data_IF_696208656989
#
_entry.id   IF_696208656989
#
_cell.length_a   1.000
_cell.length_b   1.000
_cell.length_c   1.000
_cell.angle_alpha   90.00
_cell.angle_beta   90.00
_cell.angle_gamma   90.00
#
_symmetry.space_group_name_H-M   'P 1'
#
loop_
_entity.id
_entity.type
_entity.pdbx_description
1 polymer ?
2 branched ?
3 water ?
#
# COMPACT_ATOMS: atom_id res chain seq x y z
N UNK A 1 -13.10 -7.77 -9.91
CA UNK A 1 -13.75 -7.43 -8.60
C UNK A 1 -13.93 -5.94 -8.45
N UNK A 2 -14.38 -5.51 -7.27
CA UNK A 2 -14.67 -4.10 -6.99
C UNK A 2 -13.43 -3.24 -6.75
N UNK A 3 -12.27 -3.89 -6.66
CA UNK A 3 -11.01 -3.17 -6.45
C UNK A 3 -9.91 -3.77 -7.31
N UNK A 4 -9.07 -2.90 -7.86
CA UNK A 4 -7.91 -3.34 -8.65
C UNK A 4 -6.98 -4.14 -7.73
N UNK A 5 -6.51 -5.28 -8.23
CA UNK A 5 -5.60 -6.16 -7.52
C UNK A 5 -4.34 -6.40 -8.33
N UNK A 6 -3.20 -6.45 -7.62
CA UNK A 6 -1.87 -6.59 -8.24
C UNK A 6 -1.14 -7.81 -7.68
N UNK A 7 -0.41 -8.54 -8.51
CA UNK A 7 0.31 -9.73 -8.01
C UNK A 7 1.34 -9.30 -6.96
N UNK A 8 1.44 -10.07 -5.87
CA UNK A 8 2.43 -9.82 -4.80
C UNK A 8 3.58 -10.84 -4.80
N UNK A 9 3.27 -12.01 -5.32
CA UNK A 9 4.19 -13.13 -5.48
C UNK A 9 3.60 -13.85 -6.67
N UNK A 10 4.44 -14.43 -7.52
CA UNK A 10 3.94 -15.22 -8.63
C UNK A 10 2.94 -16.28 -8.19
N UNK A 11 1.98 -16.64 -9.06
CA UNK A 11 1.04 -17.68 -8.67
C UNK A 11 1.67 -19.07 -8.68
N UNK A 12 1.09 -19.97 -7.89
CA UNK A 12 1.33 -21.39 -8.07
C UNK A 12 0.25 -21.90 -9.00
N UNK A 13 0.66 -22.33 -10.19
CA UNK A 13 -0.28 -22.81 -11.20
C UNK A 13 -0.31 -24.33 -11.18
N UNK A 14 -1.52 -24.87 -11.22
CA UNK A 14 -1.77 -26.30 -11.11
C UNK A 14 -0.87 -26.96 -10.07
N UNK A 15 -0.87 -26.45 -8.82
CA UNK A 15 -0.05 -27.10 -7.82
C UNK A 15 -0.60 -28.49 -7.54
N UNK A 16 0.29 -29.48 -7.38
CA UNK A 16 -0.15 -30.88 -7.17
C UNK A 16 -0.52 -31.10 -5.70
N UNK A 17 -1.70 -31.65 -5.45
CA UNK A 17 -2.15 -31.91 -4.08
C UNK A 17 -1.67 -33.28 -3.59
N UNK A 18 -1.10 -33.36 -2.36
CA UNK A 18 -0.84 -32.32 -1.35
C UNK A 18 0.31 -31.38 -1.70
N UNK A 19 0.09 -30.09 -1.48
CA UNK A 19 1.03 -29.04 -1.87
C UNK A 19 1.52 -28.35 -0.62
N UNK A 20 2.81 -28.03 -0.58
CA UNK A 20 3.37 -27.16 0.44
C UNK A 20 4.36 -26.24 -0.28
N UNK A 21 4.27 -24.95 0.00
CA UNK A 21 5.16 -23.99 -0.66
C UNK A 21 5.22 -22.68 0.09
N UNK A 22 6.25 -21.86 -0.19
CA UNK A 22 6.43 -20.62 0.54
C UNK A 22 5.35 -19.57 0.28
N UNK A 23 5.06 -18.81 1.32
CA UNK A 23 4.48 -17.48 1.16
C UNK A 23 5.66 -16.53 1.37
N UNK A 24 6.21 -16.07 0.25
CA UNK A 24 7.51 -15.38 0.23
C UNK A 24 7.39 -14.11 1.03
N UNK A 25 8.23 -13.99 2.05
CA UNK A 25 8.26 -12.80 2.91
C UNK A 25 7.23 -12.82 4.01
N UNK A 26 6.38 -13.86 4.06
CA UNK A 26 5.38 -13.99 5.13
C UNK A 26 4.08 -13.30 4.77
N UNK A 27 3.00 -13.70 5.43
CA UNK A 27 1.73 -12.98 5.31
C UNK A 27 1.86 -11.51 5.67
N UNK A 28 1.12 -10.67 4.95
CA UNK A 28 1.15 -9.23 5.16
C UNK A 28 -0.27 -8.70 5.22
N UNK A 29 -0.47 -7.60 5.94
CA UNK A 29 -1.77 -6.95 5.96
C UNK A 29 -2.21 -6.58 4.55
N UNK A 30 -3.45 -6.92 4.21
CA UNK A 30 -3.97 -6.60 2.87
C UNK A 30 -3.68 -7.64 1.81
N UNK A 31 -2.89 -8.67 2.14
CA UNK A 31 -2.66 -9.76 1.20
C UNK A 31 -3.93 -10.58 1.03
N UNK A 32 -4.20 -10.96 -0.22
CA UNK A 32 -5.33 -11.82 -0.55
C UNK A 32 -4.74 -13.03 -1.21
N UNK A 33 -4.94 -14.19 -0.57
CA UNK A 33 -4.46 -15.47 -1.08
C UNK A 33 -5.67 -16.20 -1.64
N UNK A 34 -5.70 -16.41 -2.96
CA UNK A 34 -6.89 -17.01 -3.56
C UNK A 34 -6.61 -18.40 -4.12
N UNK A 35 -7.45 -19.37 -3.77
CA UNK A 35 -7.35 -20.73 -4.30
C UNK A 35 -8.51 -20.95 -5.26
N UNK A 36 -8.20 -21.27 -6.52
CA UNK A 36 -9.18 -21.60 -7.53
C UNK A 36 -9.07 -23.06 -7.81
N UNK A 37 -10.17 -23.78 -7.63
CA UNK A 37 -10.08 -25.22 -7.68
C UNK A 37 -11.41 -25.90 -7.87
N UNK A 38 -11.39 -27.20 -7.64
CA UNK A 38 -12.59 -28.05 -7.69
C UNK A 38 -12.56 -29.05 -6.53
N UNK A 39 -13.68 -29.14 -5.84
CA UNK A 39 -13.91 -30.14 -4.81
C UNK A 39 -14.14 -31.46 -5.54
N UNK A 40 -13.47 -32.51 -5.08
CA UNK A 40 -13.66 -33.84 -5.65
C UNK A 40 -15.12 -34.31 -5.51
N UNK A 41 -15.53 -35.22 -6.40
CA UNK A 41 -16.93 -35.62 -6.48
C UNK A 41 -17.38 -36.37 -5.25
N UNK A 42 -16.45 -37.12 -4.69
CA UNK A 42 -16.66 -37.73 -3.41
C UNK A 42 -15.52 -37.15 -2.56
N UNK A 43 -15.93 -36.27 -1.69
CA UNK A 43 -15.00 -35.53 -0.88
C UNK A 43 -15.38 -35.83 0.54
N UNK A 44 -14.36 -36.00 1.37
CA UNK A 44 -14.55 -36.21 2.79
C UNK A 44 -14.12 -34.96 3.54
N UNK A 45 -12.88 -34.53 3.32
CA UNK A 45 -12.35 -33.34 3.95
C UNK A 45 -11.29 -32.72 3.07
N UNK A 46 -11.09 -31.42 3.21
CA UNK A 46 -9.82 -30.85 2.74
C UNK A 46 -9.31 -29.81 3.72
N UNK A 47 -8.03 -29.47 3.60
CA UNK A 47 -7.34 -28.59 4.57
C UNK A 47 -6.51 -27.54 3.84
N UNK A 48 -6.63 -26.29 4.31
CA UNK A 48 -5.69 -25.25 3.94
C UNK A 48 -5.05 -24.78 5.24
N UNK A 49 -3.73 -24.91 5.33
CA UNK A 49 -2.98 -24.46 6.52
C UNK A 49 -2.07 -23.31 6.17
N UNK A 50 -2.17 -22.26 6.96
CA UNK A 50 -1.20 -21.15 6.96
C UNK A 50 -0.31 -21.38 8.17
N UNK A 51 0.97 -21.69 7.90
CA UNK A 51 1.81 -22.20 8.97
C UNK A 51 3.22 -21.59 8.97
N UNK A 52 3.90 -21.76 10.10
CA UNK A 52 5.24 -21.26 10.31
C UNK A 52 6.15 -22.45 10.10
N UNK A 53 6.83 -22.45 8.96
CA UNK A 53 7.78 -23.48 8.54
C UNK A 53 7.14 -24.75 7.96
N UNK A 54 8.01 -25.62 7.48
CA UNK A 54 7.62 -26.89 6.87
C UNK A 54 7.03 -27.87 7.89
N UNK A 55 7.33 -27.66 9.18
CA UNK A 55 7.07 -28.63 10.24
C UNK A 55 5.62 -28.99 10.46
N UNK A 56 4.75 -27.99 10.41
CA UNK A 56 3.35 -28.22 10.72
C UNK A 56 2.99 -28.15 12.19
N UNK A 57 3.97 -27.89 13.04
CA UNK A 57 3.72 -27.82 14.50
C UNK A 57 3.05 -26.52 14.90
N UNK A 58 3.27 -25.49 14.10
CA UNK A 58 2.71 -24.17 14.36
C UNK A 58 1.94 -23.67 13.15
N UNK A 59 0.62 -23.79 13.26
CA UNK A 59 -0.32 -23.44 12.19
C UNK A 59 -1.17 -22.29 12.68
N UNK A 60 -0.92 -21.10 12.14
CA UNK A 60 -1.65 -19.92 12.56
C UNK A 60 -3.13 -20.04 12.27
N UNK A 61 -3.44 -20.60 11.11
CA UNK A 61 -4.83 -20.70 10.69
C UNK A 61 -4.98 -21.96 9.88
N UNK A 62 -5.76 -22.89 10.43
CA UNK A 62 -6.12 -24.17 9.80
C UNK A 62 -7.59 -24.08 9.39
N UNK A 63 -7.86 -24.24 8.11
CA UNK A 63 -9.21 -24.11 7.57
C UNK A 63 -9.57 -25.49 6.99
N UNK A 64 -10.62 -26.13 7.51
CA UNK A 64 -10.86 -27.54 7.26
C UNK A 64 -12.33 -27.88 7.03
N UNK A 65 -12.81 -27.76 5.79
CA UNK A 65 -14.16 -28.20 5.42
C UNK A 65 -14.30 -29.72 5.60
N UNK A 66 -15.42 -30.15 6.20
CA UNK A 66 -15.67 -31.56 6.47
C UNK A 66 -17.06 -31.90 5.96
N UNK A 67 -17.10 -32.78 4.97
CA UNK A 67 -18.34 -33.22 4.35
C UNK A 67 -18.92 -34.34 5.21
N UNK A 68 -19.13 -33.98 6.47
CA UNK A 68 -19.63 -34.89 7.52
C UNK A 68 -20.69 -34.18 8.36
N UNK A 69 -21.61 -34.93 8.96
CA UNK A 69 -22.58 -34.37 9.91
C UNK A 69 -23.36 -33.16 9.36
N UNK A 70 -23.74 -33.26 8.09
CA UNK A 70 -24.51 -32.21 7.43
C UNK A 70 -23.62 -31.27 6.62
N UNK A 71 -22.33 -31.30 6.93
CA UNK A 71 -21.36 -30.40 6.29
C UNK A 71 -21.02 -29.26 7.23
N UNK A 72 -19.73 -29.06 7.51
CA UNK A 72 -19.33 -27.95 8.38
C UNK A 72 -17.85 -27.65 8.17
N UNK A 73 -17.39 -26.52 8.67
CA UNK A 73 -15.99 -26.12 8.44
C UNK A 73 -15.36 -25.79 9.78
N UNK A 74 -14.24 -26.45 10.08
CA UNK A 74 -13.48 -26.18 11.29
C UNK A 74 -12.36 -25.18 11.01
N UNK A 75 -12.26 -24.13 11.85
CA UNK A 75 -11.14 -23.19 11.86
C UNK A 75 -10.42 -23.39 13.20
N UNK A 76 -9.10 -23.44 13.17
CA UNK A 76 -8.32 -23.58 14.42
C UNK A 76 -6.89 -23.11 14.21
N UNK A 77 -6.15 -23.11 15.30
CA UNK A 77 -4.72 -22.79 15.34
C UNK A 77 -4.00 -23.89 16.10
N UNK A 78 -2.77 -24.19 15.65
CA UNK A 78 -1.90 -25.19 16.32
C UNK A 78 -0.68 -24.45 16.80
N UNK A 79 -0.35 -24.64 18.09
CA UNK A 79 0.80 -24.02 18.72
C UNK A 79 1.61 -25.14 19.35
N UNK A 80 2.89 -25.23 18.97
CA UNK A 80 3.77 -26.24 19.59
C UNK A 80 3.13 -27.63 19.50
N UNK A 81 2.46 -27.92 18.38
CA UNK A 81 1.88 -29.26 18.17
C UNK A 81 0.49 -29.44 18.79
N UNK A 82 0.02 -28.42 19.52
CA UNK A 82 -1.30 -28.52 20.21
C UNK A 82 -2.39 -27.70 19.56
N UNK A 83 -3.52 -28.35 19.31
CA UNK A 83 -4.68 -27.66 18.76
C UNK A 83 -5.38 -26.82 19.82
N UNK A 84 -5.88 -25.65 19.41
CA UNK A 84 -6.67 -24.83 20.32
C UNK A 84 -8.16 -25.17 20.21
N UNK A 85 -9.02 -24.29 20.75
CA UNK A 85 -10.46 -24.46 20.65
C UNK A 85 -10.97 -24.22 19.23
N UNK A 86 -11.70 -25.19 18.70
CA UNK A 86 -12.19 -25.10 17.33
C UNK A 86 -13.32 -24.09 17.24
N UNK A 87 -13.37 -23.46 16.07
CA UNK A 87 -14.48 -22.61 15.68
C UNK A 87 -15.13 -23.30 14.50
N UNK A 88 -16.35 -23.79 14.72
CA UNK A 88 -17.08 -24.56 13.70
C UNK A 88 -18.20 -23.74 13.08
N UNK A 89 -18.13 -23.53 11.78
CA UNK A 89 -19.24 -22.90 11.07
C UNK A 89 -20.09 -24.02 10.49
N UNK A 90 -21.36 -24.08 10.91
CA UNK A 90 -22.17 -25.25 10.65
C UNK A 90 -22.88 -25.05 9.32
N UNK A 91 -22.07 -24.92 8.29
CA UNK A 91 -22.51 -24.71 6.91
C UNK A 91 -21.42 -25.22 5.98
N UNK A 92 -21.80 -25.72 4.81
CA UNK A 92 -20.81 -26.18 3.86
C UNK A 92 -20.96 -25.39 2.56
N UNK A 93 -20.05 -24.42 2.30
CA UNK A 93 -20.15 -23.56 1.13
C UNK A 93 -19.57 -24.12 -0.16
N UNK A 94 -18.96 -25.31 -0.05
CA UNK A 94 -18.40 -26.04 -1.19
C UNK A 94 -19.38 -27.13 -1.61
N UNK A 95 -19.42 -27.44 -2.91
CA UNK A 95 -20.24 -28.55 -3.39
C UNK A 95 -19.35 -29.60 -4.04
N UNK A 96 -19.61 -30.86 -3.71
CA UNK A 96 -18.85 -31.99 -4.26
C UNK A 96 -18.86 -31.97 -5.79
N UNK A 97 -17.69 -32.16 -6.36
CA UNK A 97 -17.52 -32.18 -7.81
C UNK A 97 -17.60 -30.83 -8.52
N UNK A 98 -17.71 -29.75 -7.77
CA UNK A 98 -17.90 -28.42 -8.35
C UNK A 98 -16.72 -27.45 -8.16
N UNK A 99 -16.53 -26.53 -9.13
CA UNK A 99 -15.50 -25.50 -8.94
C UNK A 99 -15.76 -24.58 -7.76
N UNK A 100 -14.68 -24.02 -7.22
CA UNK A 100 -14.82 -23.00 -6.19
C UNK A 100 -13.72 -21.95 -6.31
N UNK A 101 -13.99 -20.80 -5.73
CA UNK A 101 -12.96 -19.78 -5.50
C UNK A 101 -12.95 -19.59 -4.00
N UNK A 102 -11.77 -19.72 -3.40
CA UNK A 102 -11.63 -19.60 -1.95
C UNK A 102 -10.59 -18.53 -1.66
N UNK A 103 -11.00 -17.44 -1.01
CA UNK A 103 -10.10 -16.29 -0.84
C UNK A 103 -9.88 -15.98 0.63
N UNK A 104 -8.62 -15.91 1.02
CA UNK A 104 -8.23 -15.53 2.37
C UNK A 104 -7.68 -14.12 2.33
N UNK A 105 -8.35 -13.22 3.05
CA UNK A 105 -7.89 -11.86 3.14
C UNK A 105 -7.27 -11.62 4.51
N UNK A 106 -6.01 -11.17 4.53
CA UNK A 106 -5.33 -10.91 5.80
C UNK A 106 -5.62 -9.49 6.24
N UNK A 107 -6.34 -9.37 7.34
CA UNK A 107 -6.59 -8.05 7.92
C UNK A 107 -5.82 -7.90 9.24
N UNK A 108 -5.82 -6.69 9.79
CA UNK A 108 -5.01 -6.45 10.96
C UNK A 108 -5.39 -7.34 12.16
N UNK A 109 -6.68 -7.57 12.34
CA UNK A 109 -7.18 -8.30 13.51
C UNK A 109 -7.71 -9.71 13.20
N UNK A 110 -7.90 -10.01 11.92
CA UNK A 110 -8.57 -11.24 11.54
C UNK A 110 -8.24 -11.60 10.10
N UNK A 111 -8.41 -12.86 9.78
CA UNK A 111 -8.57 -13.29 8.39
C UNK A 111 -10.06 -13.14 8.06
N UNK A 112 -10.37 -12.73 6.84
CA UNK A 112 -11.74 -12.84 6.32
C UNK A 112 -11.69 -13.86 5.19
N UNK A 113 -12.63 -14.79 5.19
CA UNK A 113 -12.62 -15.84 4.17
C UNK A 113 -13.86 -15.75 3.30
N UNK A 114 -13.64 -15.63 1.98
CA UNK A 114 -14.69 -15.55 0.98
C UNK A 114 -14.74 -16.87 0.25
N UNK A 115 -15.94 -17.38 0.02
CA UNK A 115 -16.08 -18.56 -0.82
C UNK A 115 -17.05 -18.21 -1.94
N UNK A 116 -16.59 -18.38 -3.18
CA UNK A 116 -17.41 -18.07 -4.34
C UNK A 116 -17.91 -16.63 -4.25
N UNK A 117 -17.01 -15.77 -3.77
CA UNK A 117 -17.16 -14.30 -3.73
C UNK A 117 -18.14 -13.81 -2.66
N UNK A 118 -18.54 -14.71 -1.76
CA UNK A 118 -19.43 -14.35 -0.66
C UNK A 118 -18.71 -14.60 0.64
N UNK A 119 -18.86 -13.66 1.56
CA UNK A 119 -18.23 -13.81 2.87
C UNK A 119 -18.70 -15.10 3.52
N UNK A 120 -17.75 -15.87 4.05
CA UNK A 120 -18.08 -17.15 4.68
C UNK A 120 -17.77 -17.14 6.19
N UNK A 121 -16.55 -16.82 6.56
CA UNK A 121 -16.16 -16.82 7.98
C UNK A 121 -15.08 -15.79 8.26
N UNK A 122 -15.03 -15.33 9.51
CA UNK A 122 -13.92 -14.51 10.01
C UNK A 122 -13.16 -15.35 10.99
N UNK A 123 -11.87 -15.06 11.14
CA UNK A 123 -11.06 -15.81 12.10
C UNK A 123 -10.07 -14.86 12.74
N UNK A 124 -10.27 -14.58 14.03
CA UNK A 124 -9.37 -13.69 14.75
C UNK A 124 -7.99 -14.29 14.84
N UNK A 125 -6.97 -13.48 14.57
CA UNK A 125 -5.59 -13.89 14.76
C UNK A 125 -5.31 -14.27 16.20
N UNK A 126 -4.82 -15.48 16.41
CA UNK A 126 -4.43 -15.93 17.74
C UNK A 126 -2.93 -15.78 17.94
N UNK A 127 -2.21 -15.71 16.83
CA UNK A 127 -0.77 -15.46 16.80
C UNK A 127 -0.49 -14.47 15.65
N UNK A 128 0.65 -13.79 15.68
CA UNK A 128 0.96 -12.85 14.58
C UNK A 128 1.02 -13.54 13.22
N UNK A 129 0.31 -12.98 12.25
CA UNK A 129 0.21 -13.66 10.95
C UNK A 129 1.53 -13.57 10.20
N UNK A 130 2.38 -12.61 10.56
CA UNK A 130 3.58 -12.42 9.78
C UNK A 130 4.58 -13.56 9.93
N UNK A 131 4.39 -14.40 10.95
CA UNK A 131 5.27 -15.57 11.11
C UNK A 131 4.90 -16.70 10.15
N UNK A 132 3.74 -16.58 9.51
CA UNK A 132 3.35 -17.54 8.49
C UNK A 132 4.13 -17.34 7.20
N UNK A 133 4.96 -18.33 6.88
CA UNK A 133 5.72 -18.27 5.63
C UNK A 133 5.49 -19.45 4.72
N UNK A 134 4.48 -20.25 5.04
CA UNK A 134 4.27 -21.50 4.35
C UNK A 134 2.79 -21.75 4.21
N UNK A 135 2.36 -22.14 3.02
CA UNK A 135 0.97 -22.63 2.86
C UNK A 135 1.00 -24.14 2.56
N UNK A 136 0.08 -24.90 3.14
CA UNK A 136 0.00 -26.34 2.88
C UNK A 136 -1.42 -26.69 2.55
N UNK A 137 -1.63 -27.36 1.42
CA UNK A 137 -3.00 -27.72 1.01
C UNK A 137 -3.09 -29.21 0.79
N UNK A 138 -4.10 -29.84 1.39
CA UNK A 138 -4.24 -31.30 1.24
C UNK A 138 -5.70 -31.73 1.20
N UNK A 139 -5.95 -32.96 0.78
CA UNK A 139 -7.31 -33.49 0.83
C UNK A 139 -8.00 -33.58 -0.50
N UNK A 140 -9.33 -33.53 -0.44
CA UNK A 140 -10.19 -33.92 -1.55
C UNK A 140 -10.51 -32.76 -2.47
N UNK A 141 -9.47 -32.26 -3.10
CA UNK A 141 -9.58 -31.15 -4.03
C UNK A 141 -8.46 -31.22 -5.03
N UNK A 142 -8.63 -30.45 -6.11
CA UNK A 142 -7.54 -30.12 -7.01
C UNK A 142 -7.57 -28.60 -7.17
N UNK A 143 -6.44 -28.03 -7.54
CA UNK A 143 -6.33 -26.57 -7.72
C UNK A 143 -5.83 -26.21 -9.12
N UNK A 144 -6.47 -25.21 -9.75
CA UNK A 144 -5.93 -24.62 -10.96
C UNK A 144 -4.88 -23.54 -10.68
N UNK A 145 -5.05 -22.82 -9.57
CA UNK A 145 -4.01 -21.91 -9.16
C UNK A 145 -4.19 -21.43 -7.74
N UNK A 146 -3.11 -20.88 -7.22
CA UNK A 146 -3.12 -20.10 -5.98
C UNK A 146 -2.48 -18.79 -6.38
N UNK A 147 -3.19 -17.67 -6.19
CA UNK A 147 -2.63 -16.34 -6.40
C UNK A 147 -2.45 -15.58 -5.10
N UNK A 148 -1.51 -14.63 -5.14
CA UNK A 148 -1.17 -13.75 -4.02
C UNK A 148 -1.30 -12.33 -4.55
N UNK A 149 -2.24 -11.57 -4.01
CA UNK A 149 -2.56 -10.24 -4.56
C UNK A 149 -2.76 -9.23 -3.49
N UNK A 150 -2.57 -7.97 -3.87
CA UNK A 150 -2.82 -6.85 -2.99
C UNK A 150 -3.46 -5.69 -3.74
N UNK A 151 -4.19 -4.85 -3.02
CA UNK A 151 -4.74 -3.60 -3.57
C UNK A 151 -3.62 -2.60 -3.78
N UNK B 1 1.19 34.70 -16.88
CA UNK B 1 0.41 34.87 -15.63
C UNK B 1 0.27 36.35 -15.31
N UNK B 2 -0.18 36.66 -14.10
CA UNK B 2 -0.50 38.03 -13.73
C UNK B 2 0.74 38.81 -13.29
N UNK B 3 1.87 38.12 -13.23
CA UNK B 3 3.16 38.67 -12.79
C UNK B 3 4.21 38.32 -13.86
N UNK B 4 5.06 39.28 -14.22
CA UNK B 4 6.21 38.99 -15.11
C UNK B 4 7.21 38.12 -14.35
N UNK B 5 7.61 37.01 -14.98
CA UNK B 5 8.52 36.06 -14.37
C UNK B 5 9.81 35.93 -15.18
N UNK B 6 10.93 35.79 -14.48
CA UNK B 6 12.25 35.64 -15.09
C UNK B 6 12.85 34.35 -14.59
N UNK B 7 13.60 33.66 -15.42
CA UNK B 7 14.23 32.42 -14.97
C UNK B 7 15.28 32.69 -13.91
N UNK B 8 15.36 31.81 -12.91
CA UNK B 8 16.35 31.95 -11.86
C UNK B 8 17.43 30.87 -11.95
N UNK B 9 17.08 29.76 -12.59
CA UNK B 9 18.05 28.74 -12.98
C UNK B 9 17.43 27.92 -14.12
N UNK B 10 18.26 27.29 -14.92
CA UNK B 10 17.80 26.39 -16.00
C UNK B 10 16.73 25.41 -15.53
N UNK B 11 15.68 25.19 -16.34
CA UNK B 11 14.68 24.18 -15.94
C UNK B 11 15.24 22.76 -15.86
N UNK B 12 14.67 21.94 -14.98
CA UNK B 12 14.90 20.49 -15.04
C UNK B 12 13.85 19.89 -15.99
N UNK B 13 14.30 19.19 -17.04
CA UNK B 13 13.40 18.57 -18.04
C UNK B 13 13.30 17.05 -17.84
N UNK B 14 12.07 16.53 -17.84
CA UNK B 14 11.79 15.12 -17.52
C UNK B 14 12.61 14.56 -16.34
N UNK B 15 12.60 15.28 -15.20
CA UNK B 15 13.41 14.73 -14.10
C UNK B 15 12.85 13.37 -13.69
N UNK B 16 13.74 12.40 -13.52
CA UNK B 16 13.33 11.04 -13.19
C UNK B 16 13.12 10.90 -11.69
N UNK B 17 12.00 10.28 -11.30
CA UNK B 17 11.61 10.07 -9.90
C UNK B 17 12.17 8.73 -9.37
N UNK B 18 12.79 8.73 -8.17
CA UNK B 18 13.02 9.88 -7.27
C UNK B 18 14.09 10.86 -7.76
N UNK B 19 13.78 12.14 -7.60
CA UNK B 19 14.63 13.22 -8.09
C UNK B 19 15.14 14.02 -6.92
N UNK B 20 16.45 14.31 -6.92
CA UNK B 20 17.05 15.23 -5.97
C UNK B 20 17.96 16.14 -6.77
N UNK B 21 17.85 17.44 -6.54
CA UNK B 21 18.68 18.38 -7.26
C UNK B 21 18.81 19.71 -6.53
N UNK B 22 19.81 20.50 -6.90
CA UNK B 22 20.04 21.80 -6.28
C UNK B 22 19.01 22.87 -6.63
N UNK B 23 18.80 23.73 -5.65
CA UNK B 23 18.13 25.00 -5.80
C UNK B 23 19.27 26.03 -5.69
N UNK B 24 19.68 26.48 -6.87
CA UNK B 24 20.94 27.23 -7.01
C UNK B 24 20.90 28.59 -6.34
N UNK B 25 21.75 28.75 -5.32
CA UNK B 25 21.81 29.99 -4.54
C UNK B 25 20.81 30.05 -3.40
N UNK B 26 20.07 28.96 -3.20
CA UNK B 26 19.09 28.84 -2.11
C UNK B 26 17.73 29.38 -2.48
N UNK B 27 16.70 29.00 -1.74
CA UNK B 27 15.39 29.63 -1.89
C UNK B 27 15.52 31.10 -1.56
N UNK B 28 14.76 31.95 -2.25
CA UNK B 28 14.81 33.39 -2.04
C UNK B 28 13.39 33.95 -2.11
N UNK B 29 13.13 35.06 -1.43
CA UNK B 29 11.82 35.72 -1.50
C UNK B 29 11.48 35.98 -2.98
N UNK B 30 10.25 35.66 -3.39
CA UNK B 30 9.78 35.88 -4.76
C UNK B 30 10.10 34.76 -5.72
N UNK B 31 10.75 33.70 -5.25
CA UNK B 31 11.01 32.52 -6.09
C UNK B 31 9.76 31.66 -6.23
N UNK B 32 9.48 31.22 -7.46
CA UNK B 32 8.37 30.29 -7.75
C UNK B 32 8.96 29.02 -8.33
N UNK B 33 8.71 27.90 -7.65
CA UNK B 33 9.18 26.61 -8.14
C UNK B 33 7.95 25.87 -8.63
N UNK B 34 7.92 25.55 -9.92
CA UNK B 34 6.74 24.91 -10.49
C UNK B 34 7.08 23.50 -10.99
N UNK B 35 6.29 22.51 -10.53
CA UNK B 35 6.40 21.12 -10.98
C UNK B 35 5.21 20.82 -11.88
N UNK B 36 5.49 20.29 -13.07
CA UNK B 36 4.43 19.86 -13.99
C UNK B 36 4.58 18.36 -14.14
N UNK B 37 3.52 17.63 -13.82
CA UNK B 37 3.62 16.19 -13.83
C UNK B 37 2.28 15.49 -13.89
N UNK B 38 2.30 14.20 -13.54
CA UNK B 38 1.10 13.37 -13.52
C UNK B 38 1.11 12.54 -12.26
N UNK B 39 -0.03 12.52 -11.59
CA UNK B 39 -0.22 11.62 -10.47
C UNK B 39 -0.44 10.22 -11.05
N UNK B 40 0.32 9.25 -10.55
CA UNK B 40 0.11 7.84 -11.00
C UNK B 40 -1.33 7.34 -10.77
N UNK B 41 -1.79 6.42 -11.62
CA UNK B 41 -3.20 5.99 -11.55
C UNK B 41 -3.64 5.29 -10.24
N UNK B 42 -2.70 4.64 -9.58
CA UNK B 42 -3.00 3.96 -8.33
C UNK B 42 -2.14 4.53 -7.22
N UNK B 43 -1.98 5.85 -7.28
CA UNK B 43 -1.17 6.58 -6.33
C UNK B 43 -1.64 6.38 -4.90
N UNK B 44 -0.68 6.27 -3.99
CA UNK B 44 -0.97 6.26 -2.56
C UNK B 44 -0.52 7.57 -1.94
N UNK B 45 0.74 7.93 -2.17
CA UNK B 45 1.31 9.18 -1.65
C UNK B 45 2.32 9.72 -2.63
N UNK B 46 2.63 11.02 -2.56
CA UNK B 46 3.89 11.52 -3.11
C UNK B 46 4.48 12.64 -2.24
N UNK B 47 5.73 12.97 -2.46
CA UNK B 47 6.43 13.91 -1.57
C UNK B 47 7.24 14.94 -2.35
N UNK B 48 7.12 16.21 -1.95
CA UNK B 48 8.03 17.23 -2.38
C UNK B 48 8.68 17.86 -1.17
N UNK B 49 10.01 17.76 -1.11
CA UNK B 49 10.77 18.23 0.03
C UNK B 49 11.68 19.37 -0.38
N UNK B 50 11.63 20.47 0.39
CA UNK B 50 12.58 21.56 0.27
C UNK B 50 13.48 21.43 1.46
N UNK B 51 14.74 21.10 1.19
CA UNK B 51 15.60 20.72 2.32
C UNK B 51 17.00 21.33 2.25
N UNK B 52 17.70 21.23 3.39
CA UNK B 52 19.03 21.79 3.54
C UNK B 52 19.96 20.59 3.47
N UNK B 53 20.72 20.50 2.37
CA UNK B 53 21.62 19.37 2.12
C UNK B 53 20.89 18.10 1.72
N UNK B 54 21.66 17.02 1.56
CA UNK B 54 21.22 15.84 0.85
C UNK B 54 20.60 14.80 1.77
N UNK B 55 20.95 14.80 3.07
CA UNK B 55 20.54 13.66 3.91
C UNK B 55 19.08 13.62 4.35
N UNK B 56 18.37 14.73 4.19
CA UNK B 56 16.95 14.76 4.58
C UNK B 56 16.68 14.97 6.06
N UNK B 57 17.72 15.23 6.86
CA UNK B 57 17.53 15.49 8.28
C UNK B 57 16.87 16.83 8.54
N UNK B 58 17.06 17.78 7.63
CA UNK B 58 16.54 19.13 7.78
C UNK B 58 15.74 19.48 6.55
N UNK B 59 14.43 19.32 6.66
CA UNK B 59 13.51 19.63 5.57
C UNK B 59 12.66 20.82 6.05
N UNK B 60 12.86 21.96 5.41
CA UNK B 60 12.11 23.20 5.76
C UNK B 60 10.63 23.07 5.48
N UNK B 61 10.30 22.42 4.36
CA UNK B 61 8.91 22.26 3.95
C UNK B 61 8.79 20.92 3.25
N UNK B 62 8.00 20.03 3.86
CA UNK B 62 7.65 18.71 3.31
C UNK B 62 6.19 18.79 2.91
N UNK B 63 5.88 18.53 1.64
CA UNK B 63 4.53 18.61 1.11
C UNK B 63 4.14 17.21 0.64
N UNK B 64 3.12 16.63 1.27
CA UNK B 64 2.87 15.20 1.17
C UNK B 64 1.37 14.86 0.97
N UNK B 65 0.90 14.85 -0.29
CA UNK B 65 -0.45 14.39 -0.58
C UNK B 65 -0.60 12.92 -0.28
N UNK B 66 -1.71 12.55 0.34
CA UNK B 66 -1.97 11.16 0.69
C UNK B 66 -3.35 10.80 0.21
N UNK B 67 -3.42 9.83 -0.70
CA UNK B 67 -4.68 9.35 -1.24
C UNK B 67 -5.25 8.32 -0.27
N UNK B 68 -5.50 8.80 0.94
CA UNK B 68 -5.90 7.97 2.06
C UNK B 68 -6.95 8.70 2.87
N UNK B 69 -7.87 7.93 3.44
CA UNK B 69 -8.89 8.45 4.35
C UNK B 69 -9.74 9.55 3.69
N UNK B 70 -9.96 9.42 2.38
CA UNK B 70 -10.75 10.41 1.64
C UNK B 70 -9.92 11.49 0.96
N UNK B 71 -8.61 11.46 1.20
CA UNK B 71 -7.66 12.37 0.54
C UNK B 71 -7.32 13.60 1.36
N UNK B 72 -6.04 13.78 1.68
CA UNK B 72 -5.61 14.97 2.43
C UNK B 72 -4.15 15.25 2.16
N UNK B 73 -3.68 16.42 2.55
CA UNK B 73 -2.27 16.75 2.28
C UNK B 73 -1.61 17.12 3.58
N UNK B 74 -0.46 16.51 3.85
CA UNK B 74 0.31 16.83 5.03
C UNK B 74 1.44 17.79 4.71
N UNK B 75 1.56 18.86 5.52
CA UNK B 75 2.69 19.79 5.40
C UNK B 75 3.43 19.75 6.72
N UNK B 76 4.75 19.71 6.69
CA UNK B 76 5.52 19.64 7.92
C UNK B 76 6.94 20.09 7.69
N UNK B 77 7.69 20.15 8.79
CA UNK B 77 9.10 20.48 8.77
C UNK B 77 9.84 19.41 9.56
N UNK B 78 11.04 19.06 9.10
CA UNK B 78 11.92 18.15 9.86
C UNK B 78 13.16 18.94 10.27
N UNK B 79 13.53 18.81 11.54
CA UNK B 79 14.70 19.52 12.07
C UNK B 79 15.58 18.53 12.82
N UNK B 80 16.85 18.44 12.41
CA UNK B 80 17.82 17.52 13.05
C UNK B 80 17.23 16.10 13.13
N UNK B 81 16.43 15.75 12.12
CA UNK B 81 15.86 14.41 12.04
C UNK B 81 14.47 14.27 12.65
N UNK B 82 14.01 15.31 13.36
CA UNK B 82 12.71 15.29 14.04
C UNK B 82 11.59 16.02 13.31
N UNK B 83 10.47 15.32 13.11
CA UNK B 83 9.31 15.97 12.51
C UNK B 83 8.61 16.86 13.53
N UNK B 84 8.13 18.01 13.08
CA UNK B 84 7.33 18.92 13.93
C UNK B 84 5.84 18.56 13.87
N UNK B 85 4.98 19.49 14.33
CA UNK B 85 3.53 19.28 14.28
C UNK B 85 2.99 19.40 12.85
N UNK B 86 2.29 18.36 12.42
CA UNK B 86 1.74 18.36 11.05
C UNK B 86 0.65 19.40 10.87
N UNK B 87 0.57 19.92 9.65
CA UNK B 87 -0.55 20.74 9.23
C UNK B 87 -1.25 19.99 8.13
N UNK B 88 -2.47 19.54 8.39
CA UNK B 88 -3.19 18.71 7.43
C UNK B 88 -4.31 19.50 6.77
N UNK B 89 -4.28 19.62 5.45
CA UNK B 89 -5.40 20.23 4.74
C UNK B 89 -6.24 19.10 4.25
N UNK B 90 -7.51 19.08 4.69
CA UNK B 90 -8.37 17.93 4.53
C UNK B 90 -9.10 17.98 3.20
N UNK B 91 -8.29 17.92 2.15
CA UNK B 91 -8.76 18.07 0.78
C UNK B 91 -7.66 17.59 -0.13
N UNK B 92 -8.07 16.89 -1.18
CA UNK B 92 -7.13 16.34 -2.16
C UNK B 92 -7.30 17.05 -3.51
N UNK B 93 -6.35 17.94 -3.87
CA UNK B 93 -6.45 18.71 -5.11
C UNK B 93 -5.86 17.99 -6.36
N UNK B 94 -5.29 16.80 -6.16
CA UNK B 94 -4.78 16.01 -7.26
C UNK B 94 -5.78 14.88 -7.53
N UNK B 95 -5.71 14.30 -8.71
CA UNK B 95 -6.55 13.15 -9.04
C UNK B 95 -5.65 12.06 -9.62
N UNK B 96 -5.90 10.81 -9.23
CA UNK B 96 -5.13 9.69 -9.71
C UNK B 96 -5.18 9.66 -11.23
N UNK B 97 -4.02 9.52 -11.86
CA UNK B 97 -3.96 9.38 -13.30
C UNK B 97 -3.90 10.68 -14.08
N UNK B 98 -4.10 11.81 -13.39
CA UNK B 98 -4.27 13.10 -14.06
C UNK B 98 -3.06 14.02 -13.96
N UNK B 99 -2.81 14.82 -15.02
CA UNK B 99 -1.78 15.87 -15.01
C UNK B 99 -2.06 16.90 -13.94
N UNK B 100 -1.01 17.50 -13.42
CA UNK B 100 -1.16 18.60 -12.48
C UNK B 100 -0.07 19.67 -12.72
N UNK B 101 -0.33 20.88 -12.24
CA UNK B 101 0.70 21.90 -12.11
C UNK B 101 0.76 22.20 -10.62
N UNK B 102 1.96 22.18 -10.05
CA UNK B 102 2.11 22.42 -8.63
C UNK B 102 3.16 23.50 -8.44
N UNK B 103 2.75 24.64 -7.85
CA UNK B 103 3.63 25.81 -7.76
C UNK B 103 3.85 26.23 -6.31
N UNK B 104 5.12 26.36 -5.94
CA UNK B 104 5.47 26.78 -4.60
C UNK B 104 6.06 28.17 -4.75
N UNK B 105 5.44 29.15 -4.09
CA UNK B 105 5.92 30.53 -4.09
C UNK B 105 6.50 30.89 -2.73
N UNK B 106 7.75 31.37 -2.71
CA UNK B 106 8.43 31.75 -1.48
C UNK B 106 8.14 33.22 -1.18
N UNK B 107 7.40 33.46 -0.11
CA UNK B 107 7.18 34.83 0.37
C UNK B 107 7.94 35.00 1.67
N UNK B 108 8.03 36.24 2.15
CA UNK B 108 8.88 36.53 3.32
C UNK B 108 8.47 35.73 4.56
N UNK B 109 7.17 35.55 4.80
CA UNK B 109 6.74 34.86 6.02
C UNK B 109 6.19 33.43 5.81
N UNK B 110 5.94 33.06 4.55
CA UNK B 110 5.31 31.78 4.27
C UNK B 110 5.59 31.32 2.86
N UNK B 111 5.37 30.04 2.63
CA UNK B 111 5.14 29.49 1.29
C UNK B 111 3.65 29.62 0.93
N UNK B 112 3.39 29.90 -0.36
CA UNK B 112 2.04 29.77 -0.91
C UNK B 112 2.10 28.62 -1.94
N UNK B 113 1.16 27.68 -1.85
CA UNK B 113 1.15 26.55 -2.75
C UNK B 113 -0.10 26.61 -3.64
N UNK B 114 0.10 26.60 -4.98
CA UNK B 114 -1.00 26.61 -5.94
C UNK B 114 -1.02 25.28 -6.63
N UNK B 115 -2.20 24.72 -6.84
CA UNK B 115 -2.34 23.48 -7.57
C UNK B 115 -3.28 23.72 -8.72
N UNK B 116 -2.81 23.44 -9.93
CA UNK B 116 -3.60 23.74 -11.13
C UNK B 116 -4.07 25.20 -11.12
N UNK B 117 -3.15 26.11 -10.76
CA UNK B 117 -3.32 27.57 -10.76
C UNK B 117 -4.18 28.12 -9.63
N UNK B 118 -4.69 27.24 -8.77
CA UNK B 118 -5.59 27.67 -7.71
C UNK B 118 -4.90 27.52 -6.35
N UNK B 119 -5.00 28.54 -5.52
CA UNK B 119 -4.39 28.48 -4.20
C UNK B 119 -4.93 27.27 -3.47
N UNK B 120 -4.01 26.50 -2.87
CA UNK B 120 -4.36 25.31 -2.13
C UNK B 120 -4.08 25.45 -0.64
N UNK B 121 -2.84 25.83 -0.32
CA UNK B 121 -2.46 25.96 1.11
C UNK B 121 -1.33 26.97 1.32
N UNK B 122 -1.30 27.60 2.50
CA UNK B 122 -0.15 28.39 2.92
C UNK B 122 0.60 27.64 4.02
N UNK B 123 1.89 27.88 4.11
CA UNK B 123 2.69 27.23 5.15
C UNK B 123 3.70 28.24 5.72
N UNK B 124 3.53 28.62 6.98
CA UNK B 124 4.43 29.59 7.61
C UNK B 124 5.83 29.02 7.73
N UNK B 125 6.86 29.82 7.41
CA UNK B 125 8.23 29.36 7.59
C UNK B 125 8.47 29.10 9.07
N UNK B 126 9.05 27.93 9.35
CA UNK B 126 9.46 27.58 10.72
C UNK B 126 10.97 27.76 10.88
N UNK B 127 11.69 27.58 9.78
CA UNK B 127 13.13 27.74 9.72
C UNK B 127 13.50 28.71 8.58
N UNK B 128 14.74 29.21 8.56
CA UNK B 128 15.13 30.11 7.47
C UNK B 128 15.09 29.44 6.10
N UNK B 129 14.36 30.03 5.17
CA UNK B 129 14.23 29.41 3.85
C UNK B 129 15.50 29.52 3.02
N UNK B 130 16.34 30.53 3.30
CA UNK B 130 17.54 30.74 2.46
C UNK B 130 18.57 29.61 2.58
N UNK B 131 18.45 28.80 3.63
CA UNK B 131 19.32 27.63 3.84
C UNK B 131 18.87 26.38 3.07
N UNK B 132 17.72 26.47 2.40
CA UNK B 132 17.23 25.36 1.61
C UNK B 132 17.93 25.41 0.27
N UNK B 133 18.68 24.36 -0.05
CA UNK B 133 19.49 24.34 -1.27
C UNK B 133 19.20 23.11 -2.12
N UNK B 134 18.18 22.34 -1.76
CA UNK B 134 17.96 21.05 -2.38
C UNK B 134 16.44 20.84 -2.49
N UNK B 135 16.01 20.34 -3.65
CA UNK B 135 14.63 19.85 -3.80
C UNK B 135 14.70 18.34 -4.00
N UNK B 136 13.80 17.62 -3.35
CA UNK B 136 13.74 16.17 -3.45
C UNK B 136 12.29 15.78 -3.70
N UNK B 137 12.06 15.05 -4.80
CA UNK B 137 10.72 14.64 -5.18
C UNK B 137 10.64 13.12 -5.30
N UNK B 138 9.62 12.52 -4.72
CA UNK B 138 9.50 11.07 -4.70
C UNK B 138 8.08 10.60 -4.58
N UNK B 139 7.87 9.31 -4.83
CA UNK B 139 6.54 8.70 -4.69
C UNK B 139 5.78 8.50 -5.99
N UNK B 140 4.46 8.45 -5.88
CA UNK B 140 3.61 8.01 -6.98
C UNK B 140 3.28 9.13 -7.98
N UNK B 141 4.32 9.64 -8.64
CA UNK B 141 4.13 10.62 -9.70
C UNK B 141 5.20 10.51 -10.78
N UNK B 142 4.95 11.17 -11.91
CA UNK B 142 6.02 11.50 -12.85
C UNK B 142 6.05 13.00 -13.12
N UNK B 143 7.18 13.49 -13.59
CA UNK B 143 7.33 14.93 -13.85
C UNK B 143 7.79 15.16 -15.27
N UNK B 144 7.22 16.17 -15.91
CA UNK B 144 7.69 16.61 -17.22
C UNK B 144 8.68 17.75 -17.08
N UNK B 145 8.48 18.62 -16.08
CA UNK B 145 9.45 19.67 -15.78
C UNK B 145 9.38 20.21 -14.37
N UNK B 146 10.49 20.84 -13.97
CA UNK B 146 10.58 21.68 -12.79
C UNK B 146 11.19 23.00 -13.27
N UNK B 147 10.46 24.11 -13.11
CA UNK B 147 11.00 25.43 -13.42
C UNK B 147 11.24 26.24 -12.16
N UNK B 148 12.17 27.19 -12.27
CA UNK B 148 12.52 28.10 -11.19
C UNK B 148 12.47 29.51 -11.76
N UNK B 149 11.55 30.31 -11.25
CA UNK B 149 11.32 31.65 -11.78
C UNK B 149 11.17 32.65 -10.68
N UNK B 150 11.52 33.89 -10.95
CA UNK B 150 11.40 34.94 -9.96
C UNK B 150 10.66 36.16 -10.53
N UNK B 151 9.97 36.89 -9.65
CA UNK B 151 9.48 38.24 -9.96
C UNK B 151 10.62 39.26 -9.90
#
# INVERSE_FOLDING_TARGET
>A
GSMALFSAQSPYINPIIPFTGPIQGGLQEGLQVTLQGTTKSFAQRFVVNFQNSFNGNDIAFHFNPRFEEGGYVVCNTKQNGQWGPEERKMQMPFQKGMPFELCFLVQRSEFKVMVNKKFFVQYQHRVPYHLVDTIAVSGCLKLSFITFQTQNFRPAHQA
>B
GSMALFSAQSPYINPIIPFTGPIQGGLQEGLQVTLQGTTKSFAQRFVVNFQNSFNGNDIAFHFNPRFEEGGYVVCNTKQNGQWGPEERKMQMPFQKGMPFELCFLVQRSEFKVMVNKKFFVQYQHRVPYHLVDTIAVSGCLKLSFITFQTQNFRPAHQA
#
